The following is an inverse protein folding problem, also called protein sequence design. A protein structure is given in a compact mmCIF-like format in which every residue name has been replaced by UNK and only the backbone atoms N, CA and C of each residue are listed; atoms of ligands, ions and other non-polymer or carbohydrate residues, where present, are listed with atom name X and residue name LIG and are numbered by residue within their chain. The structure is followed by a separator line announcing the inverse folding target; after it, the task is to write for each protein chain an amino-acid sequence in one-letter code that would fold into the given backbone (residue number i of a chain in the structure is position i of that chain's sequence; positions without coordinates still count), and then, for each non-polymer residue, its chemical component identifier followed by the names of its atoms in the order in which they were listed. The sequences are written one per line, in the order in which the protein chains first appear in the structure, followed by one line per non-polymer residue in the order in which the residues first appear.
data_IF_833509680351
#
_entry.id   IF_833509680351
#
_cell.length_a   1.000
_cell.length_b   1.000
_cell.length_c   1.000
_cell.angle_alpha   90.00
_cell.angle_beta   90.00
_cell.angle_gamma   90.00
#
_symmetry.space_group_name_H-M   'P 1'
#
loop_
_entity.id
_entity.type
_entity.pdbx_description
1 polymer ?
#
# COMPACT_ATOMS: atom_id res chain seq x y z
N UNK A 1 -8.12 1.02 -12.21
CA UNK A 1 -6.72 1.61 -12.11
C UNK A 1 -6.46 0.92 -10.64
N UNK A 2 -4.73 0.04 -10.40
CA UNK A 2 -4.58 -0.32 -8.91
C UNK A 2 -3.46 -0.46 -9.00
N UNK A 3 -3.52 0.38 -7.56
CA UNK A 3 -2.78 0.88 -6.77
C UNK A 3 -2.00 0.41 -5.63
N UNK A 4 -1.08 0.13 -5.02
CA UNK A 4 -0.06 -0.39 -3.97
C UNK A 4 0.10 0.92 -3.61
N UNK A 5 0.01 1.29 -2.03
CA UNK A 5 0.52 2.35 -1.46
C UNK A 5 1.49 1.67 -0.17
N UNK A 6 2.73 2.45 -0.37
CA UNK A 6 3.24 2.11 0.79
C UNK A 6 2.92 2.78 2.20
N UNK A 7 3.30 1.81 3.61
CA UNK A 7 2.83 2.31 4.87
C UNK A 7 3.10 4.15 5.42
N UNK A 8 4.82 4.23 4.61
CA UNK A 8 4.76 5.95 4.67
C UNK A 8 4.12 6.76 3.96
N UNK A 9 2.95 6.34 2.98
CA UNK A 9 2.44 7.21 2.33
C UNK A 9 0.61 6.99 2.96
N UNK A 10 0.29 6.23 3.63
CA UNK A 10 -0.84 5.34 3.95
C UNK A 10 -0.88 6.22 4.54
N UNK A 11 -0.88 6.77 6.18
CA UNK A 11 -1.56 6.95 7.40
C UNK A 11 -1.19 8.32 7.28
N UNK A 12 -1.02 9.35 6.77
CA UNK A 12 -1.17 10.76 6.80
C UNK A 12 -2.48 10.98 6.03
N UNK A 13 -2.95 10.11 4.97
CA UNK A 13 -4.01 10.37 3.78
C UNK A 13 -5.30 10.32 5.00
N UNK A 14 -5.13 9.10 5.84
CA UNK A 14 -6.44 8.99 6.37
C UNK A 14 -6.73 10.62 7.68
N UNK A 15 -6.03 10.89 7.71
CA UNK A 15 -5.68 12.13 9.05
C UNK A 15 -6.49 13.49 8.06
N UNK A 16 -7.62 13.81 8.83
CA UNK A 16 -8.92 14.62 8.23
C UNK A 16 -8.15 16.13 7.65
N UNK A 17 -6.73 16.51 8.31
CA UNK A 17 -6.08 17.70 8.02
C UNK A 17 -4.91 17.50 7.04
N UNK A 18 -4.84 16.10 6.42
CA UNK A 18 -3.51 15.32 5.69
C UNK A 18 -3.71 16.30 4.45
N UNK A 19 -2.85 16.54 4.00
CA UNK A 19 -1.85 17.21 1.94
C UNK A 19 -2.41 15.96 1.58
N UNK A 20 -2.40 14.77 2.17
CA UNK A 20 -3.00 13.47 1.31
C UNK A 20 -4.12 13.10 1.02
N UNK A 21 -5.15 13.51 1.92
CA UNK A 21 -6.58 13.08 2.59
C UNK A 21 -7.42 12.97 1.31
N UNK A 22 -6.86 13.47 -0.26
CA UNK A 22 -7.87 13.31 -1.35
C UNK A 22 -7.23 11.96 -1.97
N UNK A 23 -5.79 11.39 -0.98
CA UNK A 23 -5.93 9.55 -1.66
C UNK A 23 -6.82 8.95 -1.27
N UNK A 24 -7.13 9.12 0.24
CA UNK A 24 -8.22 8.29 0.63
C UNK A 24 -9.28 8.71 0.22
N UNK A 25 -9.91 10.11 0.22
CA UNK A 25 -11.48 10.04 -0.10
C UNK A 25 -11.30 9.61 -1.64
N UNK A 26 -10.53 9.65 -2.62
CA UNK A 26 -10.29 8.83 -3.92
C UNK A 26 -10.67 7.73 -4.34
N UNK A 27 -9.74 7.17 -2.99
CA UNK A 27 -10.28 5.50 -2.66
C UNK A 27 -11.61 5.27 -2.53
N UNK A 28 -12.11 6.02 -1.25
CA UNK A 28 -13.62 5.59 -0.93
C UNK A 28 -14.80 5.53 -2.50
N UNK A 29 -14.39 7.04 -2.79
CA UNK A 29 -14.75 7.24 -4.11
C UNK A 29 -14.74 6.51 -4.82
N UNK A 30 -14.18 5.01 -5.04
CA UNK A 30 -14.13 4.23 -6.18
C UNK A 30 -13.39 4.92 -7.37
N UNK A 31 -12.52 5.75 -7.33
CA UNK A 31 -11.71 6.12 -8.65
C UNK A 31 -10.46 5.39 -8.61
N UNK A 32 -9.87 4.13 -8.06
CA UNK A 32 -9.36 3.24 -8.12
C UNK A 32 -9.04 2.24 -6.82
N UNK A 33 -8.82 0.68 -7.21
CA UNK A 33 -8.67 -0.40 -6.01
C UNK A 33 -7.03 -0.07 -5.47
N UNK A 34 -7.34 -0.21 -4.14
CA UNK A 34 -6.06 -0.87 -2.96
C UNK A 34 -5.43 -2.28 -3.60
N UNK A 35 -4.61 -2.35 -3.85
CA UNK A 35 -3.90 -3.73 -3.79
C UNK A 35 -3.20 -3.81 -2.48
N UNK A 36 -3.33 -5.20 -1.70
CA UNK A 36 -2.88 -5.37 -0.31
C UNK A 36 -2.60 -6.96 -0.36
N UNK A 37 -1.29 -7.51 0.39
CA UNK A 37 -1.96 -8.76 0.97
C UNK A 37 -1.54 -8.72 2.47
N UNK A 38 -1.90 -9.57 3.32
CA UNK A 38 -2.11 -10.08 5.05
C UNK A 38 -0.75 -9.00 5.57
N UNK A 39 0.10 -9.05 4.66
CA UNK A 39 1.48 -8.68 5.28
C UNK A 39 1.35 -7.25 5.59
N UNK A 40 0.83 -6.26 4.22
CA UNK A 40 0.69 -5.09 4.22
C UNK A 40 -0.29 -5.07 5.63
N UNK A 41 -1.80 -5.49 5.47
CA UNK A 41 -2.94 -5.26 6.40
C UNK A 41 -2.62 -5.04 7.74
N UNK A 42 -1.60 -6.17 7.93
CA UNK A 42 -1.30 -5.96 9.39
C UNK A 42 0.43 -4.75 9.95
N UNK A 43 0.77 -4.69 8.81
CA UNK A 43 1.57 -3.02 8.97
C UNK A 43 0.85 -1.83 8.89
N UNK A 44 -0.68 -2.24 8.38
CA UNK A 44 -1.66 -0.81 8.53
C UNK A 44 -2.47 -1.06 10.01
N UNK A 45 -2.49 -2.27 10.33
CA UNK A 45 -3.02 -2.30 11.40
C UNK A 45 -1.98 -1.91 13.01
N UNK A 46 -0.90 -2.15 12.46
CA UNK A 46 0.29 -2.21 13.75
C UNK A 46 0.38 -0.30 13.76
N UNK A 47 0.64 0.40 12.45
CA UNK A 47 0.67 2.31 12.70
C UNK A 47 -0.26 2.83 12.97
N UNK A 48 -1.71 2.28 12.42
CA UNK A 48 -3.04 2.61 13.13
C UNK A 48 -3.36 2.94 14.79
N UNK A 49 -2.75 1.28 15.01
CA UNK A 49 -3.11 1.14 16.72
C UNK A 49 -1.69 2.17 17.35
N UNK A 50 -0.65 2.92 16.76
CA UNK A 50 0.10 3.27 17.37
C UNK A 50 -0.32 5.19 17.43
N UNK A 51 -0.79 5.36 15.85
CA UNK A 51 -1.10 6.71 15.61
C UNK A 51 -2.47 7.38 15.67
N UNK A 52 -3.27 6.40 15.54
CA UNK A 52 -4.91 6.63 15.58
C UNK A 52 -5.79 5.72 16.23
N UNK A 53 -6.01 5.01 17.12
CA UNK A 53 -6.10 3.59 17.79
C UNK A 53 -7.45 3.41 17.55
N UNK A 54 -8.28 4.53 17.79
CA UNK A 54 -9.58 5.16 17.80
C UNK A 54 -10.43 4.83 16.02
N UNK A 55 -9.42 5.18 15.43
CA UNK A 55 -9.43 4.76 13.99
C UNK A 55 -9.75 3.58 13.30
N UNK A 56 -8.40 2.95 13.88
CA UNK A 56 -8.14 1.43 13.71
C UNK A 56 -8.74 0.66 12.88
N UNK A 57 -9.98 0.13 13.84
CA UNK A 57 -11.10 -0.37 13.60
C UNK A 57 -11.76 -0.23 12.43
N UNK A 58 -12.39 0.99 12.39
CA UNK A 58 -13.09 1.55 11.09
C UNK A 58 -12.15 1.41 9.93
N UNK A 59 -11.04 1.74 9.96
CA UNK A 59 -10.27 1.79 8.75
C UNK A 59 -9.87 0.05 7.97
N UNK A 60 -9.59 -0.73 9.24
CA UNK A 60 -9.38 -1.88 8.62
C UNK A 60 -11.00 -3.08 8.33
N UNK A 61 -11.86 -2.20 9.18
CA UNK A 61 -13.31 -2.91 8.14
C UNK A 61 -13.27 -2.27 7.10
N UNK A 62 -13.04 -1.08 6.29
CA UNK A 62 -12.98 -0.80 5.40
C UNK A 62 -12.34 -1.76 4.40
N UNK A 63 -10.96 -1.52 4.34
CA UNK A 63 -10.37 -2.42 3.85
C UNK A 63 -10.55 -4.10 3.71
N UNK A 64 -11.30 -4.52 4.63
CA UNK A 64 -11.81 -5.80 4.25
C UNK A 64 -13.15 -5.70 3.83
N UNK A 65 -14.25 -4.82 3.81
CA UNK A 65 -15.54 -5.14 3.48
C UNK A 65 -15.03 -4.58 1.65
N UNK A 66 -14.33 -3.97 1.61
CA UNK A 66 -14.21 -2.90 0.24
C UNK A 66 -14.39 -3.50 -0.48
N UNK A 67 -15.20 -3.50 -1.85
CA UNK A 67 -14.97 -3.99 -3.12
C UNK A 67 -13.86 -3.45 -4.65
N UNK A 68 -13.02 -2.22 -3.38
CA UNK A 68 -12.08 -1.74 -4.12
C UNK A 68 -11.14 -1.88 -3.57
N UNK A 69 -10.09 -2.78 -2.88
CA UNK A 69 -9.35 -3.61 -1.75
C UNK A 69 -9.26 -4.90 -2.61
N UNK A 70 -8.39 -5.16 -3.53
CA UNK A 70 -7.79 -6.50 -3.92
C UNK A 70 -6.88 -7.01 -3.16
N UNK A 71 -7.32 -8.50 -2.86
CA UNK A 71 -6.46 -8.89 -2.32
C UNK A 71 -5.45 -10.06 -3.02
N UNK A 72 -4.10 -9.56 -2.56
CA UNK A 72 -2.76 -10.30 -3.98
C UNK A 72 -2.40 -11.58 -2.97
N UNK A 73 -2.46 -12.68 -3.32
CA UNK A 73 -1.11 -13.87 -3.35
C UNK A 73 -0.22 -13.24 -3.87
N UNK A 74 1.05 -12.94 -3.48
CA UNK A 74 2.33 -13.29 -3.58
C UNK A 74 2.95 -14.71 -3.34
N UNK A 75 3.02 -15.10 -4.46
CA UNK A 75 3.98 -16.72 -5.29
C UNK A 75 5.51 -16.32 -5.14
N UNK A 76 6.08 -15.13 -5.07
CA UNK A 76 7.55 -14.90 -5.28
C UNK A 76 8.10 -13.60 -4.72
N UNK A 77 9.01 -13.61 -4.38
CA UNK A 77 9.75 -12.28 -3.58
C UNK A 77 10.98 -12.01 -4.50
N UNK A 78 10.62 -10.90 -5.11
CA UNK A 78 12.02 -10.28 -5.81
C UNK A 78 13.10 -9.98 -5.14
N UNK A 79 13.20 -9.72 -4.23
CA UNK A 79 14.19 -9.08 -3.48
C UNK A 79 15.08 -8.15 -4.08
N UNK A 80 13.62 -7.05 -4.25
CA UNK A 80 13.78 -6.11 -5.44
C UNK A 80 14.64 -4.96 -4.59
N UNK A 81 14.31 -4.55 -3.10
CA UNK A 81 15.17 -3.50 -2.43
C UNK A 81 15.62 -4.34 -1.62
N UNK A 82 17.05 -4.18 -1.70
CA UNK A 82 18.63 -4.69 -1.03
C UNK A 82 18.81 -3.88 0.77
N UNK A 83 17.99 -3.35 -0.03
CA UNK A 83 18.44 -1.60 1.28
C UNK A 83 17.57 -1.81 2.39
N UNK A 84 16.75 -2.34 1.96
CA UNK A 84 15.40 -2.75 3.13
C UNK A 84 14.75 -3.32 2.30
N UNK A 85 14.53 -4.47 3.25
CA UNK A 85 13.98 -5.66 2.97
C UNK A 85 12.55 -5.83 2.98
N UNK A 86 12.10 -5.04 4.34
CA UNK A 86 10.48 -5.07 4.56
C UNK A 86 9.81 -4.46 3.26
N UNK A 87 10.45 -2.78 2.56
CA UNK A 87 10.06 -2.66 1.86
C UNK A 87 9.26 -3.80 0.65
N UNK A 88 10.48 -5.36 0.10
CA UNK A 88 9.85 -5.91 -0.54
C UNK A 88 8.21 -6.25 -0.76
N UNK A 89 7.96 -6.44 0.52
CA UNK A 89 6.24 -7.05 0.20
C UNK A 89 5.37 -6.00 -0.33
N UNK A 90 5.70 -4.55 -0.70
CA UNK A 90 5.19 -4.06 -1.28
C UNK A 90 5.26 -4.18 -2.90
N UNK A 91 6.61 -4.17 -3.13
CA UNK A 91 7.05 -4.58 -4.66
C UNK A 91 6.31 -5.52 -5.04
N UNK A 92 6.34 -6.50 -4.54
CA UNK A 92 6.44 -7.81 -4.77
C UNK A 92 4.68 -7.72 -4.84
N UNK A 93 3.78 -7.68 -4.01
CA UNK A 93 2.41 -7.12 -4.40
C UNK A 93 2.06 -6.33 -5.68
N UNK A 94 2.71 -5.05 -5.88
CA UNK A 94 2.65 -4.34 -7.05
C UNK A 94 2.60 -5.07 -8.17
N UNK A 95 3.82 -6.12 -8.29
CA UNK A 95 4.64 -7.16 -9.41
C UNK A 95 3.29 -8.08 -9.67
N UNK A 96 2.81 -8.70 -8.70
CA UNK A 96 1.80 -9.68 -8.55
C UNK A 96 0.35 -9.16 -9.13
N UNK A 97 -0.31 -7.67 -8.40
CA UNK A 97 -1.43 -7.64 -8.79
C UNK A 97 -1.18 -6.68 -10.34
N UNK A 98 -0.22 -6.82 -10.74
CA UNK A 98 0.17 -5.82 -12.04
C UNK A 98 -0.41 -4.38 -11.82
N UNK A 99 -0.07 -3.89 -10.95
CA UNK A 99 -0.36 -2.65 -10.61
C UNK A 99 0.00 -1.50 -11.17
N UNK A 100 -0.95 -0.84 -11.46
CA UNK A 100 -0.36 0.86 -12.05
C UNK A 100 0.52 1.57 -11.30
N UNK A 101 0.15 1.63 -9.98
CA UNK A 101 0.89 2.30 -9.47
C UNK A 101 1.81 1.82 -8.41
N UNK A 102 3.04 1.94 -7.77
CA UNK A 102 3.79 1.56 -6.52
C UNK A 102 3.77 3.28 -5.58
N UNK A 103 3.21 3.82 -4.86
CA UNK A 103 2.69 5.05 -4.26
C UNK A 103 3.61 4.96 -2.65
N UNK A 104 4.67 6.04 -2.59
CA UNK A 104 5.64 5.77 -1.66
C UNK A 104 6.07 7.07 -1.61
N UNK A 105 6.82 7.11 -0.47
CA UNK A 105 7.64 8.67 -0.27
C UNK A 105 9.06 8.34 0.01
N UNK A 106 9.34 6.85 0.47
CA UNK A 106 10.74 6.27 0.48
C UNK A 106 11.76 6.63 -0.93
N UNK A 107 12.47 6.85 -0.41
CA UNK A 107 13.75 6.67 -1.71
C UNK A 107 14.38 5.34 -2.18
N UNK A 108 13.93 4.88 -1.27
CA UNK A 108 14.43 3.62 -1.40
C UNK A 108 13.92 2.76 -3.00
N UNK A 109 12.82 2.84 -3.34
CA UNK A 109 12.34 2.25 -3.85
C UNK A 109 12.98 2.69 -5.54
N UNK A 110 13.33 3.97 -5.49
CA UNK A 110 14.29 4.68 -6.28
C UNK A 110 14.89 3.43 -7.25
N UNK A 111 15.33 2.71 -6.68
CA UNK A 111 16.21 1.52 -7.01
C UNK A 111 15.05 0.50 -8.42
N UNK A 112 14.02 0.46 -7.98
CA UNK A 112 12.83 -0.31 -8.89
C UNK A 112 12.80 0.44 -10.46
N UNK A 113 12.60 2.12 -10.50
CA UNK A 113 12.74 2.92 -11.61
C UNK A 113 13.61 2.76 -12.30
N UNK A 114 15.06 1.99 -11.93
CA UNK A 114 16.01 1.39 -13.25
C UNK A 114 15.91 0.28 -13.53
N UNK A 115 15.04 -0.85 -12.47
CA UNK A 115 14.99 -2.10 -13.11
C UNK A 115 13.83 -2.25 -14.51
N UNK A 116 14.58 -3.10 -15.43
CA UNK A 116 14.16 -3.50 -16.30
C UNK A 116 13.26 -5.01 -16.17
N UNK A 117 12.26 -4.75 -16.74
CA UNK A 117 10.95 -5.96 -16.16
C UNK A 117 11.94 -7.10 -17.71
N UNK A 118 11.72 -8.40 -17.22
CA UNK A 118 12.44 -9.20 -18.15
C UNK A 118 11.15 -9.32 -19.23
N UNK A 119 11.68 -9.43 -20.59
CA UNK A 119 10.68 -9.12 -21.67
C UNK A 119 10.07 -10.85 -21.73
#
# INVERSE_FOLDING_TARGET
MVVVLDSNVRLSAIGPNSPLRYIWNSFLDGAFKIAVNQDILTEYEEILQEHAPRATKIVMDIFEESIDVLYQRVSYNWDAIKKDRDDNKFFDVAVASSADYLVTNDKHFNVAKNWHFPK
#
